data_IF_064951312960
#
_entry.id   IF_064951312960
#
_cell.length_a   1.000
_cell.length_b   1.000
_cell.length_c   1.000
_cell.angle_alpha   90.00
_cell.angle_beta   90.00
_cell.angle_gamma   90.00
#
_symmetry.space_group_name_H-M   'P 1'
#
loop_
_entity.id
_entity.type
_entity.pdbx_description
1 polymer ?
#
# COMPACT_ATOMS: atom_id res chain seq x y z
N UNK A 1 -5.96 19.58 -7.12
CA UNK A 1 -6.50 19.78 -8.87
C UNK A 1 -7.41 18.56 -9.40
N UNK A 2 -6.61 17.25 -9.37
CA UNK A 2 -6.92 16.04 -9.93
C UNK A 2 -8.84 16.24 -9.57
N UNK A 3 -9.05 15.77 -8.70
CA UNK A 3 -9.98 15.92 -7.51
C UNK A 3 -11.34 16.94 -8.34
N UNK A 4 -11.02 17.85 -8.59
CA UNK A 4 -11.84 19.16 -9.27
C UNK A 4 -11.82 19.04 -10.43
N UNK A 5 -11.41 18.36 -11.14
CA UNK A 5 -11.62 18.07 -12.74
C UNK A 5 -12.85 16.76 -12.97
N UNK A 6 -13.33 15.88 -11.53
CA UNK A 6 -14.04 15.06 -11.31
C UNK A 6 -13.95 13.80 -11.75
N UNK A 7 -12.51 13.52 -11.79
CA UNK A 7 -11.76 11.86 -11.97
C UNK A 7 -12.25 11.08 -11.01
N UNK A 8 -12.30 9.83 -11.30
CA UNK A 8 -12.81 8.67 -10.82
C UNK A 8 -12.09 7.79 -9.86
N UNK A 9 -10.80 8.28 -9.60
CA UNK A 9 -9.98 7.81 -8.81
C UNK A 9 -8.66 8.49 -9.07
N UNK A 10 -7.45 8.80 -7.77
CA UNK A 10 -6.36 9.53 -8.43
C UNK A 10 -4.93 8.03 -7.33
N UNK A 11 -4.29 7.96 -8.58
CA UNK A 11 -3.15 6.98 -8.61
C UNK A 11 -1.98 8.06 -7.86
N UNK A 12 -1.43 7.59 -6.61
CA UNK A 12 -0.62 8.31 -5.86
C UNK A 12 0.82 7.30 -6.14
N UNK A 13 1.13 7.71 -7.68
CA UNK A 13 1.92 6.57 -7.94
C UNK A 13 4.05 6.88 -8.16
N UNK A 14 3.83 5.77 -7.62
CA UNK A 14 5.91 5.89 -7.60
C UNK A 14 6.13 6.23 -8.99
N UNK A 15 5.58 5.51 -9.97
CA UNK A 15 6.54 5.71 -11.28
C UNK A 15 7.07 6.92 -11.47
N UNK A 16 6.10 8.55 -10.72
CA UNK A 16 6.41 9.26 -11.12
C UNK A 16 7.36 10.13 -10.53
N UNK A 17 8.09 11.07 -10.48
CA UNK A 17 9.23 11.91 -9.86
C UNK A 17 8.13 12.21 -7.94
N UNK A 18 8.69 11.45 -6.79
CA UNK A 18 7.99 11.80 -5.53
C UNK A 18 8.83 13.29 -5.61
N UNK A 19 7.19 14.05 -5.35
CA UNK A 19 6.84 15.42 -4.87
C UNK A 19 7.67 15.81 -3.56
N UNK A 20 7.57 14.46 -2.41
CA UNK A 20 7.51 14.46 -0.85
C UNK A 20 8.49 13.47 -0.90
N UNK A 21 9.37 12.74 -0.12
CA UNK A 21 10.53 11.74 -0.10
C UNK A 21 10.07 11.30 1.68
N UNK A 22 9.40 12.16 2.59
CA UNK A 22 9.26 11.56 3.46
C UNK A 22 7.82 11.39 4.15
N UNK A 23 6.91 12.03 3.53
CA UNK A 23 5.39 11.95 3.78
C UNK A 23 4.28 11.78 2.58
N UNK A 24 3.12 10.79 2.62
CA UNK A 24 2.59 10.46 1.76
C UNK A 24 1.15 11.57 1.70
N UNK A 25 0.60 11.24 0.64
CA UNK A 25 -0.57 12.68 0.74
C UNK A 25 -1.82 11.85 1.97
N UNK A 26 -2.47 12.77 2.94
CA UNK A 26 -3.02 12.19 3.89
C UNK A 26 -4.53 11.88 2.80
N UNK A 27 -5.06 10.76 2.78
CA UNK A 27 -5.71 11.13 1.60
C UNK A 27 -7.27 11.25 1.96
N UNK A 28 -7.81 10.99 3.77
CA UNK A 28 -9.07 11.29 4.32
C UNK A 28 -9.51 12.58 4.15
N UNK A 29 -8.60 13.40 3.80
CA UNK A 29 -8.93 14.58 3.51
C UNK A 29 -9.92 15.04 2.04
N UNK A 30 -9.76 13.67 1.20
CA UNK A 30 -10.39 13.67 -0.31
C UNK A 30 -11.52 13.12 -0.09
N UNK A 31 -12.58 13.26 -1.32
CA UNK A 31 -13.60 12.37 -1.31
C UNK A 31 -13.56 11.09 -2.64
N UNK A 32 -12.64 12.03 -3.33
CA UNK A 32 -12.21 11.06 -4.75
C UNK A 32 -11.11 9.90 -3.69
N UNK A 33 -11.27 8.40 -4.16
CA UNK A 33 -10.98 7.33 -3.56
C UNK A 33 -9.17 7.18 -4.44
N UNK A 34 -8.33 7.02 -3.63
CA UNK A 34 -6.80 6.67 -4.08
C UNK A 34 -6.57 5.33 -4.12
N UNK A 35 -5.78 4.91 -5.05
CA UNK A 35 -5.30 3.77 -5.19
C UNK A 35 -3.36 3.96 -5.23
N UNK A 36 -2.84 3.55 -4.31
CA UNK A 36 -1.61 3.56 -3.75
C UNK A 36 -0.75 1.80 -4.22
N UNK A 37 0.51 1.92 -4.76
CA UNK A 37 1.66 1.06 -4.93
C UNK A 37 2.05 0.48 -3.40
N UNK A 38 1.67 -0.95 -3.18
CA UNK A 38 3.11 -1.75 -2.28
C UNK A 38 3.89 -3.01 -2.37
N UNK A 39 4.53 -3.05 -2.13
CA UNK A 39 5.65 -4.22 -2.40
C UNK A 39 5.72 -5.19 -1.15
N UNK A 40 4.75 -5.02 -0.23
CA UNK A 40 4.95 -5.89 1.10
C UNK A 40 3.17 -5.61 1.67
N UNK A 41 3.06 -6.41 2.57
CA UNK A 41 2.03 -6.45 3.53
C UNK A 41 1.90 -4.83 4.20
N UNK A 42 3.34 -4.64 4.92
CA UNK A 42 3.50 -3.45 6.04
C UNK A 42 3.48 -2.15 5.53
N UNK A 43 4.17 -2.14 3.78
CA UNK A 43 3.61 -1.28 3.19
C UNK A 43 1.93 -0.85 2.53
N UNK A 44 1.67 -1.76 2.37
CA UNK A 44 -0.33 -1.75 1.84
C UNK A 44 -0.77 -1.36 3.35
N UNK A 45 -0.75 -1.23 4.53
CA UNK A 45 -1.38 -1.64 5.94
C UNK A 45 -1.08 -0.07 6.36
N UNK A 46 0.15 0.53 5.64
CA UNK A 46 0.50 1.74 5.82
C UNK A 46 -0.67 2.48 4.93
N UNK A 47 -0.38 2.70 3.44
CA UNK A 47 -1.08 3.18 2.65
C UNK A 47 -2.93 3.11 2.86
N UNK A 48 -3.11 1.79 3.43
CA UNK A 48 -4.61 2.23 3.76
C UNK A 48 -5.17 2.93 5.07
N UNK A 49 -3.77 3.08 6.13
CA UNK A 49 -4.01 3.84 7.06
C UNK A 49 -4.04 4.90 7.02
N UNK A 50 -3.64 5.72 5.55
CA UNK A 50 -3.44 7.02 5.20
C UNK A 50 -4.55 6.92 4.02
N UNK A 51 -5.12 6.39 4.10
CA UNK A 51 -6.33 6.31 3.25
C UNK A 51 -6.93 6.02 1.83
N UNK A 52 -6.14 5.07 1.84
CA UNK A 52 -6.05 4.56 0.36
C UNK A 52 -7.15 3.70 0.28
N UNK A 53 -8.17 3.51 -0.68
CA UNK A 53 -9.04 2.95 -1.06
C UNK A 53 -8.92 1.57 -1.52
N UNK A 54 -7.62 1.56 -2.38
CA UNK A 54 -7.28 0.25 -3.12
C UNK A 54 -5.67 0.26 -3.16
N UNK A 55 -5.33 -1.28 -3.34
CA UNK A 55 -3.68 -1.47 -3.27
C UNK A 55 -3.28 -1.92 -4.32
N UNK A 56 -2.46 -1.62 -5.29
CA UNK A 56 -1.89 -2.52 -6.65
C UNK A 56 -0.61 -2.61 -5.84
N UNK A 57 -0.04 -4.01 -6.58
CA UNK A 57 1.58 -3.73 -6.46
C UNK A 57 2.30 -2.95 -7.31
N UNK A 58 3.89 -3.16 -6.86
CA UNK A 58 4.88 -2.21 -6.80
C UNK A 58 5.28 -3.05 -8.19
N UNK A 59 5.81 -2.60 -9.55
CA UNK A 59 6.39 -3.83 -10.39
C UNK A 59 7.54 -2.89 -10.52
N UNK A 60 8.35 -3.57 -11.84
CA UNK A 60 8.98 -2.25 -12.37
C UNK A 60 8.69 -1.64 -13.36
N UNK A 61 7.97 -0.68 -13.65
CA UNK A 61 7.36 -0.31 -14.46
C UNK A 61 8.12 0.65 -15.45
N UNK A 62 7.50 0.30 -16.73
CA UNK A 62 8.27 0.18 -18.13
C UNK A 62 9.49 -0.77 -18.83
N UNK A 63 9.48 -1.53 -18.68
CA UNK A 63 10.43 -2.90 -18.82
C UNK A 63 9.61 -4.02 -18.97
N UNK A 64 8.43 -4.07 -19.04
CA UNK A 64 7.61 -5.77 -19.83
C UNK A 64 7.77 -6.64 -19.03
N UNK A 65 8.91 -6.75 -17.65
CA UNK A 65 9.04 -7.61 -16.77
C UNK A 65 8.30 -7.48 -15.51
N UNK A 66 7.51 -8.88 -15.46
CA UNK A 66 6.24 -9.39 -14.54
C UNK A 66 7.41 -9.64 -13.06
N UNK A 67 8.10 -9.80 -13.19
CA UNK A 67 9.26 -11.05 -12.32
C UNK A 67 8.77 -9.65 -10.95
N UNK A 68 9.30 -8.64 -10.87
CA UNK A 68 9.64 -8.09 -9.39
C UNK A 68 7.65 -8.16 -9.15
N UNK A 69 6.22 -7.39 -9.86
CA UNK A 69 5.14 -7.54 -9.46
C UNK A 69 4.50 -8.86 -8.71
N UNK A 70 5.20 -10.25 -9.75
CA UNK A 70 5.03 -11.38 -8.66
C UNK A 70 5.50 -11.32 -7.70
N UNK A 71 6.98 -11.06 -7.34
CA UNK A 71 7.47 -10.95 -6.27
C UNK A 71 6.45 -10.49 -5.01
N UNK A 72 6.41 -8.81 -5.29
CA UNK A 72 5.80 -8.57 -4.22
C UNK A 72 4.24 -9.11 -4.37
N UNK A 73 3.60 -9.62 -4.99
CA UNK A 73 2.01 -10.12 -4.80
C UNK A 73 2.36 -11.05 -4.31
N UNK A 74 3.54 -12.10 -4.42
CA UNK A 74 3.67 -13.41 -3.27
C UNK A 74 4.58 -13.06 -1.96
N UNK A 75 5.04 -11.93 -1.45
CA UNK A 75 5.33 -11.32 -0.28
C UNK A 75 3.82 -11.09 0.30
N UNK A 76 3.68 -10.00 -0.02
CA UNK A 76 1.58 -10.02 0.29
C UNK A 76 0.85 -10.61 0.49
N UNK A 77 0.79 -11.88 -0.12
CA UNK A 77 -0.56 -13.13 -0.01
C UNK A 77 0.61 -13.71 1.08
N UNK A 78 2.00 -13.50 1.64
CA UNK A 78 2.72 -14.90 1.60
C UNK A 78 2.10 -14.28 3.35
N UNK A 79 2.56 -12.74 3.73
CA UNK A 79 2.86 -12.14 4.97
C UNK A 79 0.87 -12.32 5.50
N UNK A 80 0.12 -12.09 4.26
CA UNK A 80 -1.44 -12.02 4.67
C UNK A 80 -1.93 -13.64 5.13
N UNK A 81 -1.47 -14.81 4.60
CA UNK A 81 -1.30 -16.21 4.94
C UNK A 81 -0.72 -16.52 6.75
N UNK A 82 0.43 -15.47 6.77
CA UNK A 82 1.34 -15.61 7.66
C UNK A 82 0.55 -15.05 9.55
N UNK A 83 0.07 -13.57 9.16
CA UNK A 83 -0.79 -13.37 9.60
C UNK A 83 -2.32 -14.17 10.31
N UNK A 84 -3.01 -14.44 9.44
CA UNK A 84 -3.75 -15.09 9.94
C UNK A 84 -4.36 -16.23 10.28
N UNK A 85 -3.10 -16.79 10.66
CA UNK A 85 -2.85 -17.85 11.81
C UNK A 85 -2.05 -17.38 13.02
N UNK A 86 -1.91 -16.20 13.05
CA UNK A 86 -1.29 -15.72 14.69
C UNK A 86 -2.38 -15.42 15.67
N UNK A 87 -2.28 -15.50 16.89
CA UNK A 87 -2.75 -15.11 18.01
C UNK A 87 -2.58 -13.46 17.83
N UNK A 88 -3.36 -13.20 19.03
CA UNK A 88 -3.47 -11.49 19.09
C UNK A 88 -2.14 -11.28 20.00
N UNK A 89 -1.21 -11.78 20.45
CA UNK A 89 0.04 -11.39 20.90
C UNK A 89 1.26 -11.45 19.95
N UNK A 90 1.35 -12.42 19.26
CA UNK A 90 1.80 -12.60 17.66
C UNK A 90 1.73 -11.93 16.89
N UNK A 91 0.31 -11.18 16.73
CA UNK A 91 0.05 -10.05 15.89
C UNK A 91 0.23 -8.65 16.43
N UNK A 92 0.47 -8.39 17.70
CA UNK A 92 1.61 -7.42 18.02
C UNK A 92 2.39 -6.99 18.07
N UNK A 93 3.70 -8.32 17.74
CA UNK A 93 4.68 -8.12 17.15
C UNK A 93 4.84 -8.23 15.94
N UNK A 94 4.22 -8.97 15.30
CA UNK A 94 4.14 -8.73 14.07
C UNK A 94 4.48 -7.81 13.61
N UNK A 95 2.97 -6.86 13.55
CA UNK A 95 2.61 -5.50 12.86
C UNK A 95 3.89 -4.17 13.64
N UNK A 96 4.87 -4.78 14.60
CA UNK A 96 5.60 -3.58 15.01
C UNK A 96 7.14 -4.22 13.97
N UNK A 97 7.32 -5.47 13.50
CA UNK A 97 7.83 -6.21 12.66
C UNK A 97 8.14 -5.53 11.31
N UNK A 98 6.59 -5.42 10.75
CA UNK A 98 6.74 -5.46 9.38
C UNK A 98 6.00 -2.91 9.21
N UNK A 99 6.26 -3.20 10.51
CA UNK A 99 5.68 -1.80 10.80
C UNK A 99 4.39 -1.12 9.81
N UNK A 100 3.35 -2.22 10.55
CA UNK A 100 1.99 -1.46 10.30
C UNK A 100 1.12 -1.61 11.06
N UNK A 101 0.15 -0.32 11.29
CA UNK A 101 -1.03 -0.15 12.45
C UNK A 101 -1.59 -1.62 12.40
N UNK A 102 -1.43 -1.94 13.80
CA UNK A 102 -2.17 -2.67 14.38
C UNK A 102 -3.53 -3.16 14.39
N UNK A 103 -4.16 -2.61 14.31
CA UNK A 103 -5.64 -2.15 14.07
C UNK A 103 -5.93 -2.96 12.47
N UNK A 104 -5.41 -2.64 11.49
CA UNK A 104 -5.71 -2.98 10.05
C UNK A 104 -4.98 -4.64 10.59
N UNK A 105 -4.43 -5.24 10.72
CA UNK A 105 -3.69 -6.65 11.08
C UNK A 105 -4.61 -7.83 11.60
#
# INVERSE_FOLDING_TARGET
VLQAISIDYINESEVLTPADKDYHINKHNYKVPFVCGARNLGEALRRISEGAAFIRTKGEAGTGNVVEAVGHQRSIMSEIRKASVMNEEELYAYAKEIQAPFHLL
#
